data_IF_734724834267
#
_entry.id   IF_734724834267
#
_cell.length_a   1.000
_cell.length_b   1.000
_cell.length_c   1.000
_cell.angle_alpha   90.00
_cell.angle_beta   90.00
_cell.angle_gamma   90.00
#
_symmetry.space_group_name_H-M   'P 1'
#
loop_
_entity.id
_entity.type
_entity.pdbx_description
1 polymer ?
#
# COMPACT_ATOMS: atom_id res chain seq x y z
N UNK A 1 7.48 0.52 -5.51
CA UNK A 1 6.58 0.78 -5.98
C UNK A 1 5.83 2.11 -4.17
N UNK A 2 5.04 2.39 -4.25
CA UNK A 2 4.39 3.13 -3.14
C UNK A 2 3.22 2.22 -2.48
N UNK A 3 2.83 2.18 -1.69
CA UNK A 3 2.19 1.33 -0.64
C UNK A 3 0.94 2.64 -0.69
N UNK A 4 -0.17 2.51 -1.23
CA UNK A 4 -1.54 3.49 -1.21
C UNK A 4 -1.64 3.81 0.36
N UNK A 5 -1.58 3.11 1.54
CA UNK A 5 -1.89 3.12 2.65
C UNK A 5 -0.66 4.64 3.17
N UNK A 6 0.05 4.49 2.88
CA UNK A 6 1.73 5.65 3.26
C UNK A 6 1.54 6.87 2.05
N UNK A 7 0.22 6.99 0.65
CA UNK A 7 0.15 7.86 0.15
C UNK A 7 -0.66 8.39 0.80
N UNK A 8 -1.75 7.66 1.50
CA UNK A 8 -2.87 7.99 1.96
C UNK A 8 -2.65 9.45 3.31
N UNK A 9 -1.94 8.78 3.83
CA UNK A 9 -1.13 9.37 4.93
C UNK A 9 -0.32 11.14 5.20
N UNK A 10 0.09 10.72 4.49
CA UNK A 10 1.51 11.69 3.68
C UNK A 10 0.22 12.87 2.97
N UNK A 11 -0.99 12.29 2.03
CA UNK A 11 -1.76 13.06 1.52
C UNK A 11 -2.95 13.67 2.55
N UNK A 12 -3.06 13.22 3.74
CA UNK A 12 -3.75 13.46 4.85
C UNK A 12 -3.23 14.77 5.59
N UNK A 13 -1.66 14.78 5.66
CA UNK A 13 -0.88 15.09 6.40
C UNK A 13 -0.18 16.80 5.67
N UNK A 14 -0.68 16.39 4.43
CA UNK A 14 -0.01 17.96 3.39
C UNK A 14 -1.65 18.50 3.18
N UNK A 15 -2.28 17.51 2.63
CA UNK A 15 -3.81 18.19 1.96
C UNK A 15 -4.82 18.57 3.23
N UNK A 16 -4.93 17.87 4.68
CA UNK A 16 -5.82 17.74 4.91
C UNK A 16 -7.05 16.78 5.14
N UNK A 17 -8.06 16.74 5.35
CA UNK A 17 -8.83 15.64 5.30
C UNK A 17 -9.48 15.78 4.14
N UNK A 18 -9.80 14.63 3.89
CA UNK A 18 -10.51 14.37 2.84
C UNK A 18 -11.04 12.78 2.89
N UNK A 19 -11.78 12.13 1.86
CA UNK A 19 -12.42 10.87 1.63
C UNK A 19 -11.72 10.28 1.36
N UNK A 20 -11.00 9.09 2.36
CA UNK A 20 -9.47 8.11 1.84
C UNK A 20 -10.70 7.15 0.79
N UNK A 21 -11.64 7.32 0.08
CA UNK A 21 -11.97 6.06 -0.41
C UNK A 21 -11.57 7.13 -1.67
N UNK A 22 -11.03 7.42 -2.41
CA UNK A 22 -10.38 8.63 -3.50
C UNK A 22 -9.36 7.76 -4.13
N UNK A 23 -8.28 7.53 -2.87
CA UNK A 23 -6.94 7.06 -3.39
C UNK A 23 -7.01 5.47 -3.53
N UNK A 24 -7.98 4.69 -3.05
CA UNK A 24 -8.21 3.23 -3.58
C UNK A 24 -8.92 2.96 -4.83
N UNK A 25 -10.04 4.42 -5.08
CA UNK A 25 -10.38 4.21 -6.50
C UNK A 25 -9.34 4.46 -7.40
N UNK A 26 -8.76 5.56 -7.32
CA UNK A 26 -7.54 5.38 -8.01
C UNK A 26 -6.50 4.89 -8.07
N UNK A 27 -6.17 4.10 -7.44
CA UNK A 27 -5.69 2.30 -6.91
C UNK A 27 -5.87 1.93 -8.00
N UNK A 28 -7.49 1.37 -7.67
CA UNK A 28 -7.67 0.32 -8.98
C UNK A 28 -8.03 0.36 -9.90
N UNK A 29 -8.34 1.21 -10.65
CA UNK A 29 -8.76 1.90 -11.84
C UNK A 29 -7.76 0.56 -12.80
N UNK A 30 -8.51 -0.13 -13.67
CA UNK A 30 -7.30 -1.11 -14.36
C UNK A 30 -7.31 -0.19 -15.98
N UNK A 31 -7.60 0.60 -16.12
CA UNK A 31 -7.16 1.23 -17.53
C UNK A 31 -6.56 2.72 -17.47
N UNK A 32 -5.87 3.86 -17.94
CA UNK A 32 -5.50 4.84 -17.64
C UNK A 32 -6.63 6.17 -17.90
N UNK A 33 -7.49 5.61 -18.78
CA UNK A 33 -8.67 6.03 -18.71
C UNK A 33 -9.47 6.69 -17.57
N UNK A 34 -9.87 5.37 -17.41
CA UNK A 34 -10.85 5.13 -15.69
C UNK A 34 -9.59 5.92 -15.08
N UNK A 35 -8.63 6.06 -14.88
CA UNK A 35 -7.92 6.93 -13.74
C UNK A 35 -7.78 8.14 -13.94
N UNK A 36 -7.97 8.61 -14.84
CA UNK A 36 -8.04 10.19 -15.75
C UNK A 36 -9.57 10.61 -15.22
N UNK A 37 -10.54 9.56 -15.38
CA UNK A 37 -11.62 9.89 -15.11
C UNK A 37 -12.06 10.61 -13.68
N UNK A 38 -11.78 9.32 -12.97
CA UNK A 38 -11.62 9.32 -11.66
C UNK A 38 -10.72 10.51 -11.09
N UNK A 39 -9.73 10.66 -11.57
CA UNK A 39 -9.11 11.97 -10.92
C UNK A 39 -10.10 13.20 -10.99
N UNK A 40 -10.13 13.13 -12.18
CA UNK A 40 -10.82 14.56 -12.66
C UNK A 40 -12.32 14.95 -12.07
N UNK A 41 -13.09 13.80 -11.59
CA UNK A 41 -14.19 13.58 -10.94
C UNK A 41 -13.83 13.79 -9.18
N UNK A 42 -12.41 13.53 -8.64
CA UNK A 42 -12.39 14.00 -7.10
C UNK A 42 -11.79 15.54 -7.43
N UNK A 43 -11.18 15.59 -8.00
CA UNK A 43 -10.38 17.07 -8.49
C UNK A 43 -12.29 18.27 -8.29
N UNK A 44 -13.06 17.83 -8.75
CA UNK A 44 -14.42 18.89 -8.53
C UNK A 44 -14.53 18.86 -6.67
N UNK A 45 -14.16 17.88 -6.58
CA UNK A 45 -14.52 17.93 -4.95
C UNK A 45 -13.53 18.38 -4.03
N UNK A 46 -12.30 17.74 -3.96
CA UNK A 46 -10.83 17.76 -3.27
C UNK A 46 -10.14 18.34 -4.22
N UNK A 47 -9.92 19.65 -4.49
CA UNK A 47 -9.02 19.63 -5.84
C UNK A 47 -7.18 20.26 -5.38
N UNK A 48 -7.17 19.78 -3.71
CA UNK A 48 -6.00 20.32 -3.49
C UNK A 48 -5.74 18.80 -3.26
N UNK A 49 -6.36 17.43 -2.27
CA UNK A 49 -5.52 16.11 -2.14
C UNK A 49 -5.54 15.76 -3.77
N UNK A 50 -6.10 16.16 -4.85
CA UNK A 50 -6.21 15.39 -6.00
C UNK A 50 -5.51 16.30 -6.71
N UNK A 51 -4.80 17.45 -6.91
CA UNK A 51 -3.64 18.34 -7.25
C UNK A 51 -1.97 16.80 -7.01
N UNK A 52 -2.20 17.28 -5.38
CA UNK A 52 -1.07 16.60 -4.59
C UNK A 52 -0.87 15.01 -5.63
N UNK A 53 -1.77 13.96 -5.55
CA UNK A 53 -2.27 12.46 -6.09
C UNK A 53 -2.11 12.76 -7.65
N UNK A 54 -2.35 13.75 -8.07
CA UNK A 54 -2.14 13.75 -9.57
C UNK A 54 -0.71 14.18 -9.77
N UNK A 55 0.07 14.61 -9.15
CA UNK A 55 1.56 14.99 -9.47
C UNK A 55 2.56 13.84 -9.03
N UNK A 56 2.14 12.59 -8.68
CA UNK A 56 2.81 10.84 -8.18
C UNK A 56 2.45 10.49 -9.47
N UNK A 57 3.28 9.95 -9.82
CA UNK A 57 3.70 9.39 -11.50
C UNK A 57 2.44 7.87 -11.10
N UNK A 58 1.31 7.88 -11.80
CA UNK A 58 0.52 6.74 -11.51
C UNK A 58 1.27 5.00 -11.51
N UNK A 59 2.67 5.10 -12.40
CA UNK A 59 3.34 4.03 -12.56
C UNK A 59 4.03 3.77 -11.15
N UNK A 60 4.07 4.38 -9.92
CA UNK A 60 4.33 4.35 -9.09
C UNK A 60 3.58 3.54 -7.93
N UNK A 61 2.30 3.41 -8.38
CA UNK A 61 1.30 3.34 -7.06
C UNK A 61 -0.17 2.48 -8.00
N UNK A 62 -0.29 3.42 -9.28
CA UNK A 62 -1.77 2.62 -9.91
C UNK A 62 -2.03 1.12 -9.95
N UNK A 63 -2.49 0.50 -10.54
CA UNK A 63 -2.98 -0.71 -10.68
C UNK A 63 -2.50 -0.88 -12.74
N UNK A 64 -3.36 -0.10 -12.88
CA UNK A 64 -3.34 -0.15 -14.46
C UNK A 64 -1.95 -0.08 -15.15
N UNK A 65 -1.23 0.64 -14.54
CA UNK A 65 0.27 0.71 -15.18
C UNK A 65 0.80 -0.90 -15.68
N UNK A 66 0.57 -1.86 -14.81
CA UNK A 66 1.06 -2.89 -14.25
C UNK A 66 0.42 -4.15 -14.72
N UNK A 67 -0.97 -3.93 -14.90
CA UNK A 67 -2.00 -4.86 -15.46
C UNK A 67 -1.59 -5.93 -16.78
N UNK A 68 -0.76 -5.30 -17.43
CA UNK A 68 -0.58 -6.19 -18.89
C UNK A 68 0.91 -6.49 -18.76
N UNK A 69 2.17 -6.07 -17.53
CA UNK A 69 3.36 -6.06 -17.82
C UNK A 69 3.79 -6.79 -16.48
N UNK A 70 3.04 -7.16 -15.72
CA UNK A 70 3.56 -8.27 -14.68
C UNK A 70 1.88 -8.98 -13.91
N UNK A 71 2.64 -10.33 -14.00
CA UNK A 71 1.61 -11.22 -12.97
C UNK A 71 0.98 -10.06 -11.76
N UNK A 72 -0.03 -9.76 -11.64
CA UNK A 72 -0.55 -8.82 -9.91
C UNK A 72 -0.71 -9.86 -9.49
N UNK A 73 0.40 -10.57 -8.28
CA UNK A 73 0.13 -11.30 -7.05
C UNK A 73 0.11 -10.25 -5.83
N UNK A 74 -0.88 -9.76 -5.19
CA UNK A 74 -0.82 -9.63 -3.42
C UNK A 74 -0.72 -8.06 -3.53
N UNK A 75 -1.55 -7.14 -4.58
CA UNK A 75 -1.47 -5.55 -4.72
C UNK A 75 -2.17 -5.19 -3.64
N UNK A 76 -2.86 -5.74 -2.62
CA UNK A 76 -3.27 -5.10 -1.09
C UNK A 76 -2.98 -6.09 -0.55
N UNK A 77 -1.38 -5.82 -0.14
CA UNK A 77 -1.12 -6.29 0.87
C UNK A 77 -1.00 -4.76 2.33
N UNK A 78 -1.78 -5.28 3.31
CA UNK A 78 -1.71 -4.35 4.06
C UNK A 78 -0.44 -4.36 4.64
N UNK A 79 0.09 -3.49 5.53
CA UNK A 79 1.29 -2.88 5.79
C UNK A 79 1.68 -4.17 6.81
N UNK A 80 0.93 -4.83 7.53
CA UNK A 80 1.40 -5.72 8.60
C UNK A 80 1.74 -6.93 7.37
N UNK A 81 1.45 -6.84 5.99
CA UNK A 81 2.00 -8.27 5.08
C UNK A 81 3.27 -7.55 4.54
N UNK A 82 3.24 -6.34 4.07
CA UNK A 82 4.53 -5.64 3.47
C UNK A 82 6.14 -5.52 4.41
N UNK A 83 5.43 -5.39 6.37
CA UNK A 83 6.41 -5.41 7.27
C UNK A 83 6.80 -6.53 7.58
N UNK A 84 5.74 -7.85 7.61
CA UNK A 84 6.14 -9.10 7.77
C UNK A 84 7.25 -9.66 6.57
N UNK A 85 7.01 -9.33 5.43
CA UNK A 85 7.49 -9.38 4.49
C UNK A 85 9.09 -8.84 4.08
N UNK A 86 8.79 -7.77 4.57
CA UNK A 86 10.69 -6.99 4.76
C UNK A 86 11.45 -7.72 6.00
N UNK A 87 10.78 -8.20 7.15
CA UNK A 87 11.25 -8.79 8.12
C UNK A 87 11.27 -10.21 7.77
N UNK A 88 11.02 -11.00 6.65
CA UNK A 88 11.00 -12.39 6.43
C UNK A 88 12.39 -12.06 4.86
N UNK A 89 12.70 -11.20 4.34
CA UNK A 89 14.03 -10.90 3.73
C UNK A 89 14.90 -11.03 3.89
N UNK A 90 15.24 -10.69 5.38
CA UNK A 90 16.65 -11.10 6.91
C UNK A 90 16.50 -12.48 7.15
N UNK A 91 15.62 -12.85 7.26
CA UNK A 91 15.30 -14.59 7.54
C UNK A 91 15.46 -15.02 6.83
N UNK A 92 15.24 -14.73 5.29
CA UNK A 92 15.92 -16.00 4.18
C UNK A 92 17.16 -15.89 4.04
N UNK A 93 18.32 -14.81 4.27
CA UNK A 93 19.25 -14.87 4.19
C UNK A 93 20.04 -15.79 5.28
N UNK A 94 19.00 -16.39 6.29
CA UNK A 94 19.90 -16.88 7.74
C UNK A 94 20.12 -18.36 7.28
N UNK A 95 20.61 -19.84 8.04
CA UNK A 95 20.67 -20.88 7.70
C UNK A 95 19.34 -21.35 8.05
N UNK A 96 18.59 -22.42 7.52
CA UNK A 96 17.26 -22.93 7.49
C UNK A 96 17.00 -23.01 8.98
N UNK A 97 17.98 -23.84 9.61
CA UNK A 97 17.85 -23.97 11.18
C UNK A 97 17.52 -22.26 11.90
N UNK A 98 18.43 -21.57 11.89
CA UNK A 98 18.32 -19.98 12.27
C UNK A 98 16.98 -19.05 12.08
N UNK A 99 16.65 -19.60 10.53
CA UNK A 99 15.41 -19.17 9.96
C UNK A 99 14.09 -19.62 10.42
N UNK A 100 14.20 -20.89 10.82
CA UNK A 100 13.04 -21.32 11.69
C UNK A 100 12.89 -21.12 13.11
N UNK A 101 13.86 -20.80 13.61
CA UNK A 101 13.99 -19.95 15.46
C UNK A 101 13.40 -18.56 14.83
N UNK A 102 13.72 -17.94 14.06
CA UNK A 102 13.49 -16.49 13.85
C UNK A 102 11.87 -16.10 13.16
N UNK A 103 11.84 -17.16 12.53
CA UNK A 103 9.90 -17.16 12.45
C UNK A 103 9.12 -17.18 13.40
N UNK A 104 9.76 -18.53 14.09
CA UNK A 104 9.30 -18.84 15.42
C UNK A 104 8.46 -17.68 16.70
N UNK A 105 10.27 -16.60 16.74
CA UNK A 105 9.74 -16.12 17.98
C UNK A 105 9.34 -15.01 17.60
N UNK A 106 9.43 -14.60 15.96
CA UNK A 106 8.55 -13.26 15.50
C UNK A 106 6.79 -14.10 15.61
N UNK A 107 6.25 -15.18 15.13
CA UNK A 107 4.89 -15.62 15.88
C UNK A 107 4.55 -15.54 16.55
N UNK A 108 5.51 -15.83 17.88
CA UNK A 108 5.65 -15.96 19.07
C UNK A 108 5.56 -14.29 19.89
N UNK A 109 5.95 -13.21 19.30
CA UNK A 109 6.04 -11.93 19.83
C UNK A 109 4.73 -11.20 19.04
N UNK A 110 4.25 -11.13 18.06
CA UNK A 110 2.95 -10.97 17.34
C UNK A 110 1.76 -11.55 18.61
N UNK A 111 1.70 -13.04 19.02
CA UNK A 111 0.32 -13.10 19.41
C UNK A 111 0.17 -12.57 21.27
N UNK A 112 2.01 -12.28 21.61
CA UNK A 112 1.84 -11.40 22.89
C UNK A 112 1.12 -10.13 22.93
N UNK A 113 1.94 -9.47 21.41
CA UNK A 113 1.17 -8.07 21.40
C UNK A 113 -0.23 -8.07 21.10
N UNK A 114 -0.93 -8.93 20.50
CA UNK A 114 -2.21 -9.07 20.27
C UNK A 114 -3.25 -9.48 21.42
N UNK A 115 -2.92 -10.29 23.07
CA UNK A 115 -3.22 -10.50 23.64
C UNK A 115 -3.38 -9.33 25.09
N UNK A 116 -2.33 -9.03 24.82
CA UNK A 116 -1.74 -7.28 25.69
C UNK A 116 -2.87 -6.01 25.25
N UNK A 117 -3.39 -6.48 24.08
CA UNK A 117 -4.69 -5.35 23.44
C UNK A 117 -5.60 -5.49 23.10
N UNK A 118 -6.09 -6.85 23.67
CA UNK A 118 -7.71 -7.61 24.20
C UNK A 118 -8.19 -7.46 25.60
#
# INVERSE_FOLDING_TARGET
MYCTFHLLKNAKENCGSFDPDFIWNLQKCPTQREYAKELADFEKVSPVPASYLGAISPKNWCLWPHVNIHALHCHRTSNYVESCNSLMSEIRAMSPLDALDAMAFYQMSLHEKQCEAA
#
